data_IF_852734071124
#
_entry.id   IF_852734071124
#
_cell.length_a   1.000
_cell.length_b   1.000
_cell.length_c   1.000
_cell.angle_alpha   90.00
_cell.angle_beta   90.00
_cell.angle_gamma   90.00
#
_symmetry.space_group_name_H-M   'P 1'
#
loop_
_entity.id
_entity.type
_entity.pdbx_description
1 polymer ?
#
# COMPACT_ATOMS: atom_id res chain seq x y z
N UNK A 1 -8.48 -33.71 -5.64
CA UNK A 1 -8.75 -32.66 -6.02
C UNK A 1 -8.65 -31.25 -5.88
N UNK A 2 -7.96 -31.33 -4.36
CA UNK A 2 -7.48 -30.00 -3.92
C UNK A 2 -5.89 -29.44 -4.53
N UNK A 3 -4.95 -30.54 -4.60
CA UNK A 3 -3.94 -30.08 -5.10
C UNK A 3 -3.75 -29.46 -6.21
N UNK A 4 -5.10 -29.97 -7.30
CA UNK A 4 -5.36 -29.18 -8.42
C UNK A 4 -5.46 -27.54 -8.26
N UNK A 5 -6.31 -27.34 -7.57
CA UNK A 5 -7.07 -26.65 -6.81
C UNK A 5 -5.86 -25.42 -6.68
N UNK A 6 -5.06 -25.85 -5.94
CA UNK A 6 -3.68 -25.12 -4.81
C UNK A 6 -2.94 -24.82 -6.06
N UNK A 7 -2.05 -25.55 -7.11
CA UNK A 7 -1.53 -25.32 -8.40
C UNK A 7 -2.20 -24.66 -9.39
N UNK A 8 -3.68 -24.49 -9.63
CA UNK A 8 -4.05 -23.29 -10.84
C UNK A 8 -4.23 -22.19 -9.96
N UNK A 9 -4.53 -22.23 -8.72
CA UNK A 9 -4.53 -20.47 -8.19
C UNK A 9 -2.91 -20.43 -8.15
N UNK A 10 -1.82 -21.41 -7.60
CA UNK A 10 -0.25 -20.75 -7.68
C UNK A 10 0.07 -19.88 -8.78
N UNK A 11 -0.49 -20.84 -10.06
CA UNK A 11 0.27 -20.43 -11.48
C UNK A 11 -0.55 -19.02 -11.59
N UNK A 12 -1.68 -18.94 -11.65
CA UNK A 12 -2.84 -17.71 -11.68
C UNK A 12 -1.99 -16.49 -10.85
N UNK A 13 -1.46 -16.38 -9.59
CA UNK A 13 -1.37 -15.35 -8.73
C UNK A 13 0.45 -15.69 -9.35
N UNK A 14 1.13 -16.15 -9.62
CA UNK A 14 2.69 -15.85 -10.09
C UNK A 14 2.43 -14.92 -11.49
N UNK A 15 1.12 -15.45 -12.55
CA UNK A 15 1.31 -14.81 -13.74
C UNK A 15 0.32 -13.46 -12.97
N UNK A 16 -0.15 -13.53 -12.39
CA UNK A 16 -0.46 -11.64 -12.22
C UNK A 16 0.70 -10.66 -11.62
N UNK A 17 1.38 -11.37 -10.37
CA UNK A 17 2.99 -10.95 -10.08
C UNK A 17 4.01 -10.61 -11.22
N UNK A 18 3.91 -11.27 -12.22
CA UNK A 18 4.81 -11.14 -12.94
C UNK A 18 4.45 -10.34 -14.14
N UNK A 19 2.94 -10.10 -14.49
CA UNK A 19 2.65 -8.90 -15.29
C UNK A 19 2.84 -7.50 -14.18
N UNK A 20 2.45 -7.52 -13.10
CA UNK A 20 2.81 -6.19 -12.23
C UNK A 20 4.47 -5.93 -11.93
N UNK A 21 5.46 -6.82 -12.73
CA UNK A 21 6.76 -6.46 -12.79
C UNK A 21 7.25 -6.21 -13.91
N UNK A 22 6.28 -6.14 -14.80
CA UNK A 22 6.39 -5.56 -16.29
C UNK A 22 7.37 -6.74 -17.00
N UNK A 23 6.79 -8.13 -16.83
CA UNK A 23 7.41 -8.98 -17.26
C UNK A 23 6.97 -9.24 -18.82
N UNK A 24 8.15 -9.23 -19.92
CA UNK A 24 8.50 -9.91 -21.11
C UNK A 24 8.17 -11.47 -20.93
N UNK A 25 6.87 -11.73 -22.51
CA UNK A 25 7.08 -13.20 -22.58
C UNK A 25 6.54 -14.04 -21.51
N UNK A 26 5.43 -13.34 -20.80
CA UNK A 26 4.76 -13.90 -19.81
C UNK A 26 4.54 -15.57 -19.79
N UNK A 27 4.52 -16.10 -21.19
CA UNK A 27 3.87 -17.55 -20.92
C UNK A 27 5.32 -18.70 -21.18
N UNK A 28 6.31 -18.05 -21.62
CA UNK A 28 7.52 -18.74 -21.35
C UNK A 28 8.18 -18.48 -19.68
N UNK A 29 7.60 -17.25 -18.97
CA UNK A 29 8.05 -17.39 -17.52
C UNK A 29 7.11 -18.47 -16.68
N UNK A 30 6.17 -18.56 -17.10
CA UNK A 30 4.98 -19.54 -16.28
C UNK A 30 5.69 -21.31 -16.75
N UNK A 31 6.19 -21.53 -18.25
CA UNK A 31 6.66 -22.62 -18.37
C UNK A 31 7.98 -22.60 -17.50
N UNK A 32 8.76 -21.85 -17.37
CA UNK A 32 9.79 -21.97 -17.04
C UNK A 32 9.53 -22.10 -15.14
N UNK A 33 8.75 -21.58 -14.58
CA UNK A 33 8.39 -21.60 -13.32
C UNK A 33 7.86 -23.21 -12.85
N UNK A 34 6.28 -23.50 -13.73
CA UNK A 34 5.22 -24.65 -12.79
C UNK A 34 5.85 -25.61 -14.04
N UNK A 35 6.50 -26.12 -15.22
CA UNK A 35 6.95 -26.80 -15.71
C UNK A 35 5.73 -27.14 -16.63
N UNK A 36 5.04 -26.47 -16.96
CA UNK A 36 3.48 -26.95 -17.71
C UNK A 36 3.62 -26.66 -19.31
N UNK A 37 2.95 -26.79 -19.75
CA UNK A 37 2.85 -27.13 -21.36
C UNK A 37 2.88 -25.33 -21.48
N UNK A 38 3.31 -24.74 -22.84
CA UNK A 38 2.63 -23.35 -23.11
C UNK A 38 1.70 -23.29 -23.62
N UNK A 39 1.17 -24.46 -24.05
CA UNK A 39 -0.76 -24.46 -24.11
C UNK A 39 -1.35 -23.86 -23.11
N UNK A 40 -1.03 -24.86 -21.44
CA UNK A 40 -1.67 -24.55 -20.22
C UNK A 40 -0.90 -23.25 -19.45
N UNK A 41 0.05 -22.65 -20.05
CA UNK A 41 0.56 -21.46 -19.71
C UNK A 41 -0.39 -20.44 -19.79
N UNK A 42 -0.64 -20.28 -21.51
CA UNK A 42 -1.84 -19.79 -22.02
C UNK A 42 -3.46 -19.51 -21.92
N UNK A 43 -3.39 -21.27 -21.41
CA UNK A 43 -4.79 -21.32 -20.77
C UNK A 43 -5.04 -20.71 -19.28
N UNK A 44 -3.94 -20.39 -18.64
CA UNK A 44 -4.52 -19.54 -17.38
C UNK A 44 -4.08 -18.65 -17.73
N UNK A 45 -3.16 -17.73 -18.49
CA UNK A 45 -3.54 -16.15 -19.19
C UNK A 45 -5.10 -15.88 -19.31
N UNK A 46 -5.36 -16.48 -20.51
CA UNK A 46 -6.41 -15.91 -20.71
C UNK A 46 -7.66 -16.56 -19.84
N UNK A 47 -7.94 -17.22 -19.14
CA UNK A 47 -8.85 -17.22 -18.31
C UNK A 47 -8.83 -15.68 -17.30
N UNK A 48 -7.46 -15.48 -16.60
CA UNK A 48 -6.91 -13.99 -15.83
C UNK A 48 -8.03 -13.72 -16.75
N UNK A 49 -7.53 -13.05 -18.00
CA UNK A 49 -8.38 -11.90 -19.45
C UNK A 49 -10.04 -12.02 -19.22
N UNK A 50 -10.35 -12.95 -19.02
CA UNK A 50 -11.75 -13.65 -19.50
C UNK A 50 -12.21 -13.22 -17.85
N UNK A 51 -11.63 -13.50 -16.82
CA UNK A 51 -12.05 -12.86 -15.14
C UNK A 51 -12.28 -11.46 -14.89
N UNK A 52 -11.57 -10.58 -16.06
CA UNK A 52 -11.15 -9.20 -15.87
C UNK A 52 -9.84 -9.24 -15.18
N UNK A 53 -9.31 -9.88 -14.66
CA UNK A 53 -8.14 -9.64 -13.66
C UNK A 53 -6.65 -9.09 -14.85
N UNK A 54 -6.41 -8.90 -16.22
CA UNK A 54 -6.00 -8.90 -16.95
C UNK A 54 -6.83 -8.47 -18.11
N UNK A 55 -6.26 -7.10 -18.80
CA UNK A 55 -6.66 -6.50 -20.20
C UNK A 55 -4.72 -7.08 -21.38
N UNK A 56 -5.32 -7.92 -22.52
CA UNK A 56 -4.37 -8.06 -23.06
C UNK A 56 -4.92 -6.70 -24.32
N UNK A 57 -3.40 -6.26 -24.82
CA UNK A 57 -3.09 -5.46 -25.89
C UNK A 57 -2.08 -5.82 -27.20
N UNK A 58 -2.30 -5.45 -27.93
CA UNK A 58 -1.23 -5.95 -29.53
C UNK A 58 -1.69 -7.18 -29.45
N UNK A 59 -0.94 -7.37 -31.25
CA UNK A 59 -1.28 -8.74 -31.33
C UNK A 59 -0.08 -9.78 -32.04
N UNK A 60 -0.23 -10.84 -31.76
CA UNK A 60 0.81 -11.78 -32.06
C UNK A 60 1.97 -12.17 -30.81
N UNK A 61 3.06 -11.07 -31.52
CA UNK A 61 5.10 -11.49 -30.60
C UNK A 61 4.46 -9.69 -30.12
N UNK A 62 3.90 -9.01 -30.28
CA UNK A 62 3.89 -7.92 -29.75
C UNK A 62 1.92 -7.59 -28.39
N UNK A 63 1.97 -8.88 -28.29
CA UNK A 63 0.73 -9.18 -27.15
C UNK A 63 1.69 -8.84 -25.68
N UNK A 64 0.94 -8.12 -25.03
CA UNK A 64 1.55 -7.72 -23.80
C UNK A 64 0.05 -7.95 -22.74
N UNK A 65 0.09 -7.72 -21.38
CA UNK A 65 -0.59 -7.94 -20.47
C UNK A 65 -0.41 -6.74 -19.49
N UNK A 66 -1.78 -6.31 -19.23
CA UNK A 66 -1.71 -5.46 -17.71
C UNK A 66 -2.53 -5.84 -17.01
N UNK A 67 -2.15 -5.22 -16.02
CA UNK A 67 -3.36 -5.74 -14.42
C UNK A 67 -4.64 -4.62 -14.61
N UNK A 68 -5.87 -5.41 -14.67
CA UNK A 68 -7.03 -3.98 -14.86
C UNK A 68 -7.16 -3.81 -13.22
N UNK A 69 -7.37 -2.27 -13.40
CA UNK A 69 -7.62 -1.87 -12.38
C UNK A 69 -9.20 -1.90 -12.00
N UNK A 70 -9.35 -2.52 -10.64
CA UNK A 70 -11.17 -2.86 -10.58
C UNK A 70 -11.62 -1.96 -9.38
N UNK A 71 -10.73 -1.31 -8.96
CA UNK A 71 -11.17 0.08 -8.45
C UNK A 71 -10.74 1.18 -8.29
N UNK A 72 -11.10 2.36 -8.71
CA UNK A 72 -10.41 3.65 -8.94
C UNK A 72 -11.63 4.79 -8.28
N UNK A 73 -11.79 4.80 -6.47
CA UNK A 73 -12.53 5.93 -6.00
C UNK A 73 -11.06 7.40 -5.44
N UNK A 74 -11.55 8.43 -6.19
CA UNK A 74 -11.44 9.59 -5.19
C UNK A 74 -12.51 10.67 -4.25
N UNK A 75 -11.99 10.89 -3.40
CA UNK A 75 -12.45 12.05 -2.22
C UNK A 75 -12.34 12.57 -1.87
N UNK A 76 -12.48 14.00 -1.70
CA UNK A 76 -12.53 14.81 -0.46
C UNK A 76 -13.32 15.27 0.22
N UNK A 77 -12.25 15.75 1.38
CA UNK A 77 -13.06 15.98 2.49
C UNK A 77 -12.55 17.38 2.89
N UNK A 78 -13.25 18.37 4.03
CA UNK A 78 -12.79 19.87 4.59
C UNK A 78 -11.48 18.88 6.07
N UNK A 79 -10.51 19.70 6.13
CA UNK A 79 -9.53 19.11 7.19
C UNK A 79 -10.49 20.46 8.75
N UNK A 80 -11.55 19.83 9.09
CA UNK A 80 -11.97 21.02 10.44
C UNK A 80 -12.24 19.83 11.70
N UNK A 81 -13.02 20.23 12.78
CA UNK A 81 -13.32 19.44 13.65
C UNK A 81 -14.52 18.36 13.65
N UNK A 82 -15.17 18.56 12.98
CA UNK A 82 -16.07 17.90 12.83
C UNK A 82 -16.16 16.59 11.67
N UNK A 83 -14.83 16.55 11.11
CA UNK A 83 -14.17 15.47 10.42
C UNK A 83 -14.13 14.23 11.57
N UNK A 84 -14.65 13.24 10.80
CA UNK A 84 -14.56 12.01 11.85
C UNK A 84 -13.86 10.39 10.91
N UNK A 85 -12.59 10.11 11.12
CA UNK A 85 -12.21 9.11 10.55
C UNK A 85 -12.99 7.88 10.44
N UNK A 86 -13.49 7.55 11.31
CA UNK A 86 -14.61 6.52 11.82
C UNK A 86 -15.26 6.45 10.18
N UNK A 87 -16.15 7.37 10.34
CA UNK A 87 -17.08 7.77 9.25
C UNK A 87 -16.28 7.51 8.07
N UNK A 88 -15.16 8.20 7.83
CA UNK A 88 -14.50 8.43 6.73
C UNK A 88 -14.37 6.76 6.07
N UNK A 89 -13.97 6.11 7.07
CA UNK A 89 -13.26 4.66 7.31
C UNK A 89 -14.57 3.70 6.51
N UNK A 90 -15.51 3.20 7.76
CA UNK A 90 -16.57 3.10 7.02
C UNK A 90 -17.54 3.31 5.98
N UNK A 91 -17.95 4.83 5.52
CA UNK A 91 -18.66 5.08 4.49
C UNK A 91 -17.69 4.91 3.26
N UNK A 92 -16.28 5.21 3.04
CA UNK A 92 -15.69 5.39 1.99
C UNK A 92 -14.79 4.50 1.79
N UNK A 93 -13.97 3.73 2.81
CA UNK A 93 -12.66 3.41 2.72
C UNK A 93 -13.31 1.59 2.77
N UNK A 94 -13.61 1.31 3.71
CA UNK A 94 -14.10 -0.48 3.74
C UNK A 94 -14.32 -0.76 2.69
N UNK A 95 -15.68 -0.16 2.07
CA UNK A 95 -16.52 -0.87 0.73
C UNK A 95 -15.81 -1.20 0.06
N UNK A 96 -14.85 -0.39 -0.40
CA UNK A 96 -13.62 -0.40 -1.59
C UNK A 96 -12.34 -1.69 -0.97
N UNK A 97 -12.16 -2.22 -0.13
CA UNK A 97 -11.38 -3.04 0.56
C UNK A 97 -11.93 -3.99 0.58
N UNK A 98 -13.86 -4.45 0.24
CA UNK A 98 -14.31 -5.67 0.38
C UNK A 98 -13.87 -7.12 -0.26
N UNK A 99 -13.42 -8.24 0.34
CA UNK A 99 -13.09 -9.26 0.16
C UNK A 99 -11.50 -9.28 0.17
N UNK A 100 -11.05 -8.15 0.82
CA UNK A 100 -9.49 -8.74 1.66
C UNK A 100 -9.64 -9.73 2.94
N UNK A 101 -8.99 -9.99 3.29
CA UNK A 101 -8.59 -11.28 4.36
C UNK A 101 -9.10 -10.03 5.84
N UNK A 102 -9.34 -9.87 6.92
CA UNK A 102 -9.98 -9.50 7.45
C UNK A 102 -8.73 -8.92 8.36
N UNK A 103 -7.53 -9.56 8.76
CA UNK A 103 -5.76 -9.39 9.21
C UNK A 103 -5.98 -7.90 8.10
N UNK A 104 -5.39 -8.23 7.03
CA UNK A 104 -5.34 -6.90 5.59
C UNK A 104 -6.42 -5.79 6.35
N UNK A 105 -7.50 -5.92 6.29
CA UNK A 105 -8.19 -4.97 6.21
C UNK A 105 -8.57 -4.08 7.88
N UNK A 106 -8.15 -4.95 8.86
CA UNK A 106 -7.73 -4.51 10.32
C UNK A 106 -6.28 -3.71 9.85
N UNK A 107 -5.17 -4.08 9.60
CA UNK A 107 -3.76 -2.92 9.17
C UNK A 107 -4.72 -2.00 8.04
N UNK A 108 -5.03 -2.00 7.17
CA UNK A 108 -5.92 -0.66 6.80
C UNK A 108 -6.84 0.34 7.76
N UNK A 109 -7.30 -0.86 8.32
CA UNK A 109 -8.23 0.15 9.34
C UNK A 109 -7.50 1.29 9.76
N UNK A 110 -6.56 0.24 10.97
CA UNK A 110 -5.56 1.16 11.36
C UNK A 110 -4.56 2.55 11.31
N UNK A 111 -3.97 2.34 9.69
CA UNK A 111 -3.33 3.14 8.98
C UNK A 111 -3.89 3.79 8.28
N UNK A 112 -4.99 3.97 8.21
CA UNK A 112 -5.82 5.14 7.47
C UNK A 112 -6.47 6.17 8.58
N UNK A 113 -6.89 5.67 9.50
CA UNK A 113 -7.40 6.23 10.64
C UNK A 113 -6.20 7.14 11.27
N UNK A 114 -5.20 6.57 11.65
CA UNK A 114 -3.69 7.14 12.09
C UNK A 114 -3.18 8.58 10.97
N UNK A 115 -2.87 8.24 9.69
CA UNK A 115 -2.63 9.34 8.96
C UNK A 115 -3.54 10.05 8.96
N UNK A 116 -4.87 9.95 8.75
CA UNK A 116 -6.40 10.73 8.70
C UNK A 116 -6.57 11.66 9.97
N UNK A 117 -5.90 11.04 11.15
CA UNK A 117 -5.43 11.61 12.37
C UNK A 117 -4.65 13.08 12.41
N UNK A 118 -3.62 12.22 11.83
CA UNK A 118 -2.22 12.61 11.93
C UNK A 118 -2.50 14.35 10.94
N UNK A 119 -3.01 13.79 9.63
CA UNK A 119 -3.71 15.06 8.71
C UNK A 119 -4.72 16.30 9.59
N UNK A 120 -5.79 15.75 10.40
CA UNK A 120 -6.62 16.25 11.35
C UNK A 120 -5.64 17.36 12.22
N UNK A 121 -4.92 16.58 13.18
CA UNK A 121 -4.68 17.23 14.03
C UNK A 121 -3.25 17.94 14.06
N UNK A 122 -2.45 17.98 12.83
CA UNK A 122 -1.35 18.19 12.69
C UNK A 122 -1.09 19.04 11.70
N UNK A 123 -1.46 18.95 10.55
CA UNK A 123 -1.37 19.40 8.98
C UNK A 123 -1.29 20.83 9.01
N UNK A 124 -2.13 21.48 10.03
CA UNK A 124 -2.73 22.70 9.76
C UNK A 124 -3.65 23.15 8.21
N UNK A 125 -3.56 21.83 7.38
CA UNK A 125 -4.59 22.25 6.40
C UNK A 125 -5.76 22.30 6.37
N UNK A 126 -6.50 22.21 5.16
CA UNK A 126 -7.89 22.66 5.20
C UNK A 126 -8.88 21.59 4.35
N UNK A 127 -7.72 20.68 3.65
CA UNK A 127 -8.48 19.73 2.15
C UNK A 127 -7.60 18.86 2.38
N UNK A 128 -8.55 17.33 2.60
CA UNK A 128 -7.50 15.97 2.88
C UNK A 128 -8.41 15.30 1.67
N UNK A 129 -7.12 15.01 0.60
CA UNK A 129 -7.69 14.12 -0.62
C UNK A 129 -7.47 12.27 -0.52
N UNK A 130 -8.18 11.84 -0.72
CA UNK A 130 -7.70 10.29 -0.72
C UNK A 130 -8.03 9.64 -1.76
N UNK A 131 -6.96 8.84 -2.45
CA UNK A 131 -7.14 8.12 -3.68
C UNK A 131 -6.96 6.24 -2.89
N UNK A 132 -8.04 5.76 -3.44
CA UNK A 132 -7.97 4.51 -3.10
C UNK A 132 -8.03 3.83 -4.57
N UNK A 133 -6.56 2.62 -4.76
CA UNK A 133 -7.10 1.92 -6.37
C UNK A 133 -6.76 0.82 -5.48
N UNK A 134 -7.26 -0.24 -6.40
CA UNK A 134 -7.21 -1.59 -6.46
C UNK A 134 -7.14 -2.59 -7.92
N UNK A 135 -6.16 -3.00 -7.77
CA UNK A 135 -6.16 -4.80 -9.14
C UNK A 135 -6.05 -5.98 -8.74
N UNK A 136 -5.66 -6.34 -9.16
CA UNK A 136 -6.11 -8.31 -8.77
C UNK A 136 -4.62 -8.21 -7.93
N UNK A 137 -3.95 -8.03 -7.55
CA UNK A 137 -2.41 -8.08 -7.28
C UNK A 137 -2.05 -7.20 -5.99
N UNK A 138 -2.47 -5.74 -5.84
CA UNK A 138 -2.63 -4.80 -5.13
C UNK A 138 -3.79 -3.70 -4.75
N UNK A 139 -3.59 -3.22 -3.41
CA UNK A 139 -4.56 -2.22 -2.86
C UNK A 139 -3.43 -1.52 -2.45
N UNK A 140 -3.62 0.13 -2.70
CA UNK A 140 -3.52 1.61 -2.38
C UNK A 140 -3.99 2.41 -2.31
N UNK A 141 -3.54 3.46 -0.90
CA UNK A 141 -4.63 4.07 -0.35
C UNK A 141 -3.39 5.78 -0.30
N UNK A 142 -3.91 6.44 -1.19
CA UNK A 142 -3.29 7.95 -0.92
C UNK A 142 -4.02 8.62 -0.06
N UNK A 143 -3.85 9.28 0.82
CA UNK A 143 -3.87 10.39 1.73
C UNK A 143 -3.18 11.77 1.62
N UNK A 144 -3.74 12.52 1.25
CA UNK A 144 -3.19 14.10 0.92
C UNK A 144 -3.66 14.69 1.63
N UNK A 145 -2.83 15.75 2.49
CA UNK A 145 -3.36 17.40 3.18
C UNK A 145 -2.63 18.02 2.16
N UNK A 146 -3.27 19.59 2.58
CA UNK A 146 -2.57 20.81 1.50
C UNK A 146 -1.82 21.35 3.49
N UNK A 147 -1.58 20.68 4.12
CA UNK A 147 -0.96 21.49 5.05
C UNK A 147 0.62 21.85 4.95
N UNK A 148 1.22 22.31 5.84
CA UNK A 148 2.76 22.45 6.28
C UNK A 148 3.35 21.27 6.07
N UNK A 149 2.98 20.29 5.54
CA UNK A 149 4.01 18.78 5.20
C UNK A 149 4.53 18.27 7.28
N UNK A 150 4.61 17.02 7.25
CA UNK A 150 5.04 16.71 8.69
C UNK A 150 6.39 16.30 9.26
N UNK A 151 7.26 16.78 7.93
CA UNK A 151 8.68 17.22 8.66
C UNK A 151 8.96 17.94 8.98
N UNK A 152 8.44 19.22 8.11
CA UNK A 152 8.61 20.61 8.61
C UNK A 152 7.94 20.52 9.69
N UNK A 153 6.89 20.32 10.13
CA UNK A 153 6.31 20.22 11.76
C UNK A 153 6.89 19.67 12.73
N UNK A 154 7.96 18.22 12.44
CA UNK A 154 8.46 18.07 13.36
C UNK A 154 9.83 19.14 13.68
N UNK A 155 10.44 19.10 12.23
CA UNK A 155 11.48 20.30 12.08
C UNK A 155 11.44 21.35 13.10
N UNK A 156 10.15 22.09 12.81
CA UNK A 156 9.59 23.61 13.49
C UNK A 156 9.43 22.62 15.19
N UNK A 157 8.94 21.82 15.79
CA UNK A 157 8.56 21.86 17.08
C UNK A 157 9.76 21.53 17.70
N UNK A 158 11.24 20.50 17.00
CA UNK A 158 12.09 19.92 17.54
C UNK A 158 13.36 21.43 17.73
N UNK A 159 12.96 21.95 16.88
CA UNK A 159 14.57 22.96 16.66
C UNK A 159 15.33 22.26 15.71
N UNK A 160 14.42 21.90 15.15
CA UNK A 160 15.84 20.83 14.46
C UNK A 160 17.04 21.76 13.12
N UNK A 161 17.94 21.34 12.50
CA UNK A 161 18.46 22.19 11.59
C UNK A 161 17.98 22.20 9.96
N UNK A 162 17.39 20.77 9.83
CA UNK A 162 16.92 20.46 8.64
C UNK A 162 15.95 19.43 8.88
N UNK A 163 15.30 19.18 8.03
CA UNK A 163 13.89 18.34 7.90
C UNK A 163 14.29 17.02 8.01
N UNK A 164 15.60 16.49 7.40
CA UNK A 164 16.44 15.21 7.01
C UNK A 164 16.21 14.46 8.80
N UNK A 165 16.92 15.06 9.68
CA UNK A 165 16.86 14.87 11.05
C UNK A 165 15.36 14.77 11.84
N UNK A 166 14.16 15.64 11.28
CA UNK A 166 13.02 15.05 11.77
C UNK A 166 12.77 13.60 10.70
N UNK A 167 13.45 13.02 10.19
CA UNK A 167 12.52 11.86 9.44
C UNK A 167 13.44 10.50 10.42
N UNK A 168 14.64 11.09 10.95
CA UNK A 168 15.18 10.20 12.10
C UNK A 168 14.47 10.00 13.33
N UNK A 169 14.53 11.63 13.48
CA UNK A 169 13.33 11.11 14.84
C UNK A 169 12.14 10.25 14.92
N UNK A 170 11.37 10.81 13.84
CA UNK A 170 10.19 9.81 13.13
C UNK A 170 10.33 8.26 13.33
N UNK A 171 12.13 8.30 12.50
CA UNK A 171 12.35 6.39 12.50
C UNK A 171 12.38 6.10 13.75
N UNK A 172 12.48 6.69 14.61
CA UNK A 172 12.55 6.22 16.10
C UNK A 172 11.78 6.07 16.94
N UNK A 173 10.33 5.85 16.61
CA UNK A 173 9.07 5.20 16.96
C UNK A 173 8.65 5.85 18.43
N UNK A 174 8.89 6.73 18.28
CA UNK A 174 7.83 7.93 19.66
C UNK A 174 8.10 8.93 19.80
N UNK A 175 7.79 9.55 18.58
CA UNK A 175 8.00 10.74 18.11
C UNK A 175 6.48 11.73 17.71
N UNK A 176 5.96 12.49 19.35
CA UNK A 176 5.12 13.43 19.72
C UNK A 176 4.60 14.59 19.59
N UNK A 177 4.51 15.57 19.11
CA UNK A 177 4.55 17.47 19.20
C UNK A 177 3.42 17.24 19.99
N UNK A 178 2.73 16.77 20.48
CA UNK A 178 1.33 16.49 21.57
C UNK A 178 1.39 15.50 22.09
N UNK A 179 2.44 15.39 23.64
CA UNK A 179 2.11 14.11 24.24
C UNK A 179 1.22 13.83 25.28
N UNK A 180 -0.10 14.53 25.38
CA UNK A 180 -1.30 15.00 26.23
C UNK A 180 -2.19 14.08 25.24
N UNK A 181 -2.35 14.12 23.65
CA UNK A 181 -3.49 13.54 23.10
C UNK A 181 -2.74 12.60 22.41
N UNK A 182 -1.45 12.15 21.91
CA UNK A 182 -0.98 11.25 21.29
C UNK A 182 0.45 10.60 21.59
N UNK A 183 0.91 9.16 21.65
CA UNK A 183 1.60 8.20 22.07
C UNK A 183 2.73 8.93 20.77
N UNK A 184 2.60 9.14 20.20
CA UNK A 184 3.36 9.29 19.00
C UNK A 184 4.27 8.44 17.93
N UNK A 185 3.37 7.04 18.81
CA UNK A 185 4.07 5.86 17.64
C UNK A 185 3.49 5.92 16.26
N UNK A 186 1.73 6.29 16.10
CA UNK A 186 0.77 6.02 14.90
C UNK A 186 1.48 5.88 13.99
N UNK A 187 2.87 7.50 13.55
CA UNK A 187 2.98 7.09 11.90
C UNK A 187 4.07 5.98 12.03
N UNK A 188 4.80 5.61 13.04
CA UNK A 188 5.71 4.85 12.76
C UNK A 188 5.17 3.53 13.19
N UNK A 189 4.23 2.69 13.72
CA UNK A 189 3.55 1.95 13.60
C UNK A 189 2.90 1.19 12.25
N UNK A 190 2.32 2.78 11.93
CA UNK A 190 1.61 2.10 10.69
C UNK A 190 2.64 1.93 9.71
N UNK A 191 3.86 2.53 9.43
CA UNK A 191 4.98 2.39 8.40
C UNK A 191 5.08 0.82 8.24
N UNK A 192 5.02 0.66 9.35
CA UNK A 192 5.54 -1.28 9.63
C UNK A 192 4.85 -1.98 9.86
N UNK A 193 3.61 -1.14 9.77
CA UNK A 193 2.94 -2.55 8.83
C UNK A 193 2.58 -3.04 7.73
N UNK A 194 2.76 -1.76 7.00
CA UNK A 194 2.51 -2.05 5.41
C UNK A 194 3.81 -2.97 4.63
N UNK A 195 3.22 -3.46 3.12
CA UNK A 195 4.43 -3.66 2.84
C UNK A 195 5.36 -2.84 1.92
N UNK A 196 4.23 -1.42 1.98
CA UNK A 196 5.37 -0.34 1.32
C UNK A 196 4.96 0.66 2.11
N UNK A 197 5.67 1.54 2.43
CA UNK A 197 4.67 2.63 3.01
C UNK A 197 5.68 3.88 2.45
N UNK A 198 5.41 5.13 2.29
CA UNK A 198 5.77 6.23 1.94
C UNK A 198 5.73 7.60 2.52
N UNK A 199 6.21 8.45 3.12
CA UNK A 199 5.49 9.98 3.66
C UNK A 199 6.36 10.82 2.38
N UNK A 200 5.40 11.82 1.77
CA UNK A 200 6.47 12.64 0.61
C UNK A 200 5.83 13.85 1.21
N UNK A 201 6.57 14.74 2.07
CA UNK A 201 6.59 15.97 2.21
C UNK A 201 7.44 16.82 2.12
N UNK A 202 7.27 17.79 1.34
CA UNK A 202 8.05 19.20 0.37
C UNK A 202 8.81 18.60 -0.11
N UNK A 203 10.32 18.51 -0.09
CA UNK A 203 11.28 17.91 -0.62
C UNK A 203 11.88 16.56 -0.05
N UNK A 204 11.14 16.32 0.11
CA UNK A 204 11.53 14.91 1.79
C UNK A 204 10.70 13.84 1.07
N UNK A 205 11.36 12.46 1.23
CA UNK A 205 10.27 11.75 1.23
C UNK A 205 11.04 10.35 1.94
N UNK A 206 10.29 10.07 3.31
CA UNK A 206 10.49 8.64 3.67
C UNK A 206 10.26 7.46 3.48
N UNK A 207 10.47 6.07 3.63
CA UNK A 207 9.67 5.01 3.02
C UNK A 207 10.25 3.62 3.92
N UNK A 208 9.52 3.24 3.48
CA UNK A 208 9.67 1.46 4.43
C UNK A 208 9.11 0.67 3.03
N UNK A 209 10.21 -0.37 3.00
CA UNK A 209 9.65 -1.90 2.70
C UNK A 209 9.79 -3.01 3.43
N UNK A 210 8.79 -3.37 4.06
CA UNK A 210 8.54 -5.03 4.47
C UNK A 210 9.85 -6.03 4.17
N UNK A 211 9.92 -6.94 5.12
CA UNK A 211 11.61 -7.29 4.98
C UNK A 211 12.52 -6.68 4.32
N UNK A 212 12.76 -5.46 4.12
CA UNK A 212 14.09 -4.63 3.78
C UNK A 212 14.42 -3.93 5.27
N UNK A 213 15.73 -4.11 5.55
CA UNK A 213 16.14 -3.88 7.09
C UNK A 213 16.62 -2.36 6.80
N UNK A 214 16.73 -1.42 5.55
CA UNK A 214 16.81 -0.26 5.34
C UNK A 214 15.86 0.47 5.15
N UNK A 215 15.31 2.07 5.67
CA UNK A 215 14.75 2.68 5.27
C UNK A 215 14.87 3.50 4.99
N UNK A 216 14.35 4.50 3.44
CA UNK A 216 15.17 5.00 2.89
C UNK A 216 14.77 6.65 2.87
N UNK A 217 15.10 7.29 2.71
CA UNK A 217 14.98 9.03 2.65
C UNK A 217 15.45 9.24 1.48
N UNK A 218 15.11 10.06 0.40
CA UNK A 218 15.50 10.69 -0.41
C UNK A 218 14.97 12.27 -0.68
N UNK A 219 15.45 12.54 -1.99
CA UNK A 219 15.26 14.33 -1.69
C UNK A 219 14.12 14.50 -2.93
N UNK A 220 12.65 14.78 -2.83
CA UNK A 220 11.49 14.21 -3.61
C UNK A 220 12.03 15.72 -5.04
N UNK A 221 11.80 15.95 -5.21
CA UNK A 221 12.05 16.59 -6.40
C UNK A 221 10.93 17.15 -7.31
N UNK A 222 9.92 16.43 -6.79
CA UNK A 222 8.23 16.81 -7.19
C UNK A 222 7.64 17.91 -5.66
N UNK A 223 7.13 19.05 -6.22
CA UNK A 223 6.55 19.85 -5.12
C UNK A 223 5.49 19.66 -4.41
N UNK A 224 4.85 18.42 -4.36
CA UNK A 224 3.53 18.21 -4.09
C UNK A 224 3.43 17.14 -2.60
N UNK A 225 2.91 17.09 -1.77
CA UNK A 225 2.88 17.43 -0.37
C UNK A 225 2.07 15.96 -0.70
N UNK A 226 2.40 14.77 -0.42
CA UNK A 226 1.02 13.68 -0.35
C UNK A 226 2.01 12.73 0.67
N UNK A 227 1.07 11.75 1.50
CA UNK A 227 1.33 10.55 1.68
C UNK A 227 0.76 9.80 1.55
N UNK A 228 1.63 8.53 0.96
CA UNK A 228 1.14 7.47 0.44
C UNK A 228 0.99 6.02 0.93
N UNK A 229 0.14 5.67 1.38
CA UNK A 229 0.58 4.29 1.69
C UNK A 229 -0.20 3.31 0.75
N UNK A 230 0.88 1.80 0.57
CA UNK A 230 1.17 0.88 -0.80
C UNK A 230 1.15 -0.39 0.34
N UNK A 231 -0.26 -1.28 0.06
CA UNK A 231 0.02 -2.81 0.14
C UNK A 231 0.08 -2.94 -0.76
N UNK A 232 1.68 -2.83 -1.19
CA UNK A 232 2.51 -3.92 -2.01
C UNK A 232 2.90 -5.53 -1.43
N UNK A 233 1.90 -6.34 -1.53
CA UNK A 233 2.19 -7.50 -1.94
C UNK A 233 3.22 -7.78 -2.79
N UNK A 234 4.55 -8.09 -2.18
CA UNK A 234 5.41 -8.51 -3.18
C UNK A 234 5.93 -10.12 -3.48
N UNK A 235 6.43 -10.61 -4.10
CA UNK A 235 5.96 -11.97 -3.94
C UNK A 235 7.66 -12.76 -3.93
N UNK A 236 8.29 -12.19 -3.31
CA UNK A 236 10.27 -12.49 -3.61
C UNK A 236 10.35 -12.95 -1.92
N UNK A 237 8.88 -13.69 -0.95
CA UNK A 237 9.49 -14.56 0.02
C UNK A 237 8.72 -15.71 -0.55
N UNK A 238 9.37 -16.99 -0.92
CA UNK A 238 8.93 -18.66 -0.82
C UNK A 238 7.79 -18.81 0.38
N UNK A 239 7.30 -19.62 0.53
CA UNK A 239 5.79 -19.46 1.37
C UNK A 239 6.21 -19.64 2.56
N UNK A 240 6.37 -18.67 3.45
CA UNK A 240 6.16 -18.61 4.84
C UNK A 240 4.94 -18.78 5.36
N UNK A 241 4.91 -20.11 5.34
CA UNK A 241 3.46 -20.88 6.37
C UNK A 241 3.86 -20.60 7.87
N UNK A 242 3.03 -19.77 8.33
CA UNK A 242 2.70 -19.51 9.46
C UNK A 242 4.01 -18.99 10.20
N UNK A 243 3.16 -17.65 11.23
CA UNK A 243 2.12 -17.96 12.43
C UNK A 243 1.07 -16.83 12.73
N UNK A 244 -0.50 -17.56 12.72
CA UNK A 244 -1.33 -16.87 13.52
C UNK A 244 -1.06 -17.51 14.71
N UNK A 245 -0.71 -16.06 15.97
CA UNK A 245 -0.63 -16.54 17.17
C UNK A 245 -2.03 -17.27 17.63
N UNK A 246 -1.99 -18.37 17.78
CA UNK A 246 -3.18 -19.17 18.33
C UNK A 246 -2.98 -18.75 20.19
N UNK A 247 -4.41 -17.38 20.27
CA UNK A 247 -4.26 -17.48 21.74
C UNK A 247 -5.62 -18.05 21.71
N UNK A 248 -5.84 -19.18 22.81
CA UNK A 248 -6.33 -19.99 23.12
C UNK A 248 -6.60 -18.80 24.50
N UNK A 249 -8.22 -18.96 24.82
CA UNK A 249 -8.69 -19.00 25.92
C UNK A 249 -8.52 -20.02 26.98
N UNK A 250 -8.42 -19.53 28.00
CA UNK A 250 -8.71 -20.47 29.53
C UNK A 250 -9.77 -21.26 29.32
#
# INVERSE_FOLDING_TARGET
MANIRKQTENIRRYILEAVARGCDGLAGAVVKEFAVSRQAANRHINALVKSGALAAAGEGRKKHYRLVQEKHTIFQCELNQELDEFDIWQDKVAPELQGLPDNARNIWHYGVTEMINNAKDHSGGRTLTVLISRDAVRSSIIIKDDGIGIFRKIQEALALPDQRQAVLELAKGRLTTDPKNHTGEGVFFTSRMFDYFCIISNEIAFSHQFGKPEDWILDNQAPDDSTMIDDAEQPHSAPLQRHILRIQPA
#
